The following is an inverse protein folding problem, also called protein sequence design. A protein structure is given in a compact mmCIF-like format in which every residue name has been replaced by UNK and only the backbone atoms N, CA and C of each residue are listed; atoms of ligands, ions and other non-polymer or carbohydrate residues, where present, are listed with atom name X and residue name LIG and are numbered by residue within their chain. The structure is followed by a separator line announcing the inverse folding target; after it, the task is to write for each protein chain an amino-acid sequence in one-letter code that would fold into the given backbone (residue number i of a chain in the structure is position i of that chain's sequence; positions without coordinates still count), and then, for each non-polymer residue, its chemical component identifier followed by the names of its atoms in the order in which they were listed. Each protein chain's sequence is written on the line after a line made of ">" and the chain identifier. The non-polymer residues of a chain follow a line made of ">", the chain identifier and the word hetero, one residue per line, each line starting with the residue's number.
data_IF_369783896922
#
_entry.id   IF_369783896922
#
_cell.length_a   1.000
_cell.length_b   1.000
_cell.length_c   1.000
_cell.angle_alpha   90.00
_cell.angle_beta   90.00
_cell.angle_gamma   90.00
#
_symmetry.space_group_name_H-M   'P 1'
#
loop_
_entity.id
_entity.type
_entity.pdbx_description
1 polymer ?
#
# COMPACT_ATOMS: atom_id res chain seq x y z
N UNK A 1 -4.71 -19.74 -5.34
CA UNK A 1 -5.95 -19.50 -5.31
C UNK A 1 -5.66 -18.79 -6.60
N UNK A 2 -6.83 -18.64 -7.18
CA UNK A 2 -7.56 -18.07 -8.59
C UNK A 2 -8.00 -16.49 -8.53
N UNK A 3 -7.59 -15.59 -8.62
CA UNK A 3 -8.81 -14.31 -8.17
C UNK A 3 -9.48 -14.06 -9.82
N UNK A 4 -8.46 -14.51 -10.87
CA UNK A 4 -9.23 -13.98 -12.02
C UNK A 4 -9.65 -12.78 -11.97
N UNK A 5 -8.25 -12.12 -11.71
CA UNK A 5 -8.37 -10.64 -12.59
C UNK A 5 -6.95 -10.44 -13.39
N UNK A 6 -7.08 -9.38 -14.36
CA UNK A 6 -5.88 -9.44 -15.27
C UNK A 6 -5.19 -7.99 -14.91
N UNK A 7 -3.89 -8.62 -14.34
CA UNK A 7 -3.01 -7.56 -14.18
C UNK A 7 -2.93 -6.42 -15.35
N UNK A 8 -2.75 -5.09 -13.81
CA UNK A 8 -1.92 -4.14 -15.33
C UNK A 8 -1.04 -4.35 -16.34
N UNK A 9 -0.99 -3.97 -17.63
CA UNK A 9 0.16 -4.11 -18.45
C UNK A 9 1.14 -3.00 -18.12
N UNK A 10 2.26 -2.81 -18.52
CA UNK A 10 3.59 -2.44 -18.51
C UNK A 10 2.76 -0.59 -18.61
N UNK A 11 3.54 0.26 -18.67
CA UNK A 11 2.21 1.80 -18.04
C UNK A 11 3.52 2.34 -19.06
N UNK A 12 3.18 2.52 -20.39
CA UNK A 12 3.30 3.47 -21.97
C UNK A 12 2.66 3.86 -22.20
N UNK A 13 2.81 4.92 -22.69
CA UNK A 13 1.79 5.82 -24.06
C UNK A 13 1.56 4.79 -24.75
N UNK A 14 -0.49 4.71 -24.78
CA UNK A 14 -0.93 4.02 -25.62
C UNK A 14 -0.60 4.43 -27.08
N UNK A 15 -0.27 3.81 -28.03
CA UNK A 15 -0.05 4.20 -29.37
C UNK A 15 -1.56 4.53 -29.97
N UNK A 16 -2.63 4.03 -29.59
CA UNK A 16 -4.13 4.26 -29.94
C UNK A 16 -4.93 5.12 -28.97
N UNK A 17 -4.24 5.77 -27.86
CA UNK A 17 -4.87 6.64 -27.09
C UNK A 17 -4.90 8.22 -27.23
N UNK A 18 -5.26 8.74 -28.53
CA UNK A 18 -4.83 10.24 -28.60
C UNK A 18 -5.16 11.23 -27.23
N UNK A 19 -5.54 10.80 -26.50
CA UNK A 19 -5.35 11.34 -25.27
C UNK A 19 -3.74 10.90 -24.68
N UNK A 20 -3.31 10.13 -24.80
CA UNK A 20 -2.17 10.27 -24.29
C UNK A 20 -2.07 8.96 -22.91
N UNK A 21 -3.28 8.98 -22.63
CA UNK A 21 -3.71 8.18 -20.80
C UNK A 21 -2.95 6.67 -21.13
N UNK A 22 -2.79 6.40 -19.99
CA UNK A 22 -1.71 5.10 -19.77
C UNK A 22 -2.83 4.16 -19.19
N UNK A 23 -4.50 4.43 -18.39
CA UNK A 23 -4.80 3.63 -17.42
C UNK A 23 -6.36 3.27 -18.45
N UNK A 24 -5.92 2.80 -19.38
CA UNK A 24 -7.30 2.28 -20.37
C UNK A 24 -7.70 0.85 -20.07
N UNK A 25 -7.21 0.34 -19.26
CA UNK A 25 -7.27 -0.89 -18.57
C UNK A 25 -8.77 -1.57 -18.09
N UNK A 26 -9.50 -2.79 -17.93
CA UNK A 26 -10.68 -3.04 -17.98
C UNK A 26 -10.84 -2.79 -16.46
N UNK A 27 -12.02 -1.93 -15.87
CA UNK A 27 -12.09 -2.04 -14.72
C UNK A 27 -12.83 -3.04 -14.17
N UNK A 28 -11.90 -3.81 -13.15
CA UNK A 28 -12.19 -5.19 -12.17
C UNK A 28 -12.48 -4.51 -11.02
N UNK A 29 -12.01 -3.45 -10.73
CA UNK A 29 -11.75 -3.13 -9.18
C UNK A 29 -12.76 -3.84 -8.11
N UNK A 30 -13.76 -3.92 -8.13
CA UNK A 30 -14.77 -4.45 -7.11
C UNK A 30 -13.85 -6.20 -7.16
N UNK A 31 -13.51 -6.50 -7.80
CA UNK A 31 -12.78 -8.02 -7.69
C UNK A 31 -11.89 -7.72 -6.72
N UNK A 32 -10.93 -7.37 -7.32
CA UNK A 32 -9.78 -6.93 -5.98
C UNK A 32 -10.26 -6.38 -4.43
N UNK A 33 -11.50 -5.63 -4.34
CA UNK A 33 -12.21 -4.90 -3.25
C UNK A 33 -12.35 -6.26 -2.40
N UNK A 34 -13.23 -7.48 -3.21
CA UNK A 34 -13.76 -8.63 -2.34
C UNK A 34 -12.98 -9.60 -2.03
N UNK A 35 -11.54 -9.78 -2.19
CA UNK A 35 -10.40 -10.53 -2.03
C UNK A 35 -9.50 -9.80 -0.62
N UNK A 36 -10.09 -9.03 0.39
CA UNK A 36 -9.93 -8.53 1.22
C UNK A 36 -10.64 -8.99 2.48
N UNK A 37 -9.99 -9.29 3.91
CA UNK A 37 -11.50 -9.01 4.77
C UNK A 37 -11.82 -7.81 4.84
N UNK A 38 -13.06 -8.08 5.65
CA UNK A 38 -13.49 -6.23 5.84
C UNK A 38 -12.52 -5.42 6.91
N UNK A 39 -12.47 -6.12 7.48
CA UNK A 39 -11.52 -5.30 8.74
C UNK A 39 -9.88 -5.28 7.66
N UNK A 40 -9.45 -5.41 6.89
CA UNK A 40 -8.29 -5.22 5.90
C UNK A 40 -8.79 -4.26 5.03
N UNK A 41 -10.00 -4.22 4.29
CA UNK A 41 -10.44 -3.47 3.45
C UNK A 41 -10.61 -1.76 3.88
N UNK A 42 -10.66 -2.04 5.10
CA UNK A 42 -10.71 -0.58 5.96
C UNK A 42 -9.74 -0.01 5.89
N UNK A 43 -8.03 -0.82 6.42
CA UNK A 43 -7.25 -0.34 6.40
C UNK A 43 -6.82 -0.02 5.03
N UNK A 44 -7.19 -0.79 4.00
CA UNK A 44 -6.52 0.00 2.61
C UNK A 44 -7.74 0.86 1.82
N UNK A 45 -9.04 1.12 2.62
CA UNK A 45 -8.99 2.11 1.66
C UNK A 45 -8.63 3.34 2.82
N UNK A 46 -8.12 3.35 4.26
CA UNK A 46 -7.42 4.70 4.69
C UNK A 46 -6.24 5.03 4.13
N UNK A 47 -5.55 3.65 3.55
CA UNK A 47 -4.12 3.56 2.33
C UNK A 47 -4.58 4.58 1.01
N UNK A 48 -5.82 3.98 0.35
CA UNK A 48 -5.70 4.49 -0.41
C UNK A 48 -6.39 6.34 -0.29
N UNK A 49 -7.59 6.66 0.55
CA UNK A 49 -7.36 8.18 1.57
C UNK A 49 -6.12 8.60 1.38
N UNK A 50 -4.94 8.50 1.95
CA UNK A 50 -3.56 8.85 2.15
C UNK A 50 -3.21 9.27 0.17
N UNK A 51 -3.26 8.57 -0.42
CA UNK A 51 -2.51 8.77 -1.43
C UNK A 51 -3.35 9.29 -2.34
N UNK A 52 -4.23 9.67 -2.76
CA UNK A 52 -5.68 10.17 -3.67
C UNK A 52 -6.25 11.19 -3.14
N UNK A 53 -6.46 10.94 -1.70
CA UNK A 53 -6.16 12.39 -0.44
C UNK A 53 -8.02 13.45 -1.07
N UNK A 54 -8.33 14.47 -0.98
CA UNK A 54 -9.29 14.78 -1.44
C UNK A 54 -10.57 14.40 -3.00
N UNK A 55 -9.60 13.99 -3.66
CA UNK A 55 -9.86 13.42 -5.08
C UNK A 55 -10.11 12.23 -4.85
N UNK A 56 -10.02 11.10 -4.16
CA UNK A 56 -10.69 9.96 -4.19
C UNK A 56 -12.20 9.92 -4.26
N UNK A 57 -13.46 10.84 -4.62
CA UNK A 57 -14.54 11.43 -4.56
C UNK A 57 -14.92 10.99 -6.60
N UNK A 58 -13.80 11.98 -6.96
CA UNK A 58 -13.83 12.16 -8.13
C UNK A 58 -12.41 11.29 -9.13
N UNK A 59 -12.92 9.71 -9.37
CA UNK A 59 -12.11 9.27 -9.82
C UNK A 59 -12.07 9.57 -11.64
N UNK A 60 -12.71 10.62 -11.91
CA UNK A 60 -12.42 10.50 -13.69
C UNK A 60 -11.61 11.96 -13.86
N UNK A 61 -10.97 12.29 -12.88
CA UNK A 61 -10.49 13.43 -13.13
C UNK A 61 -8.98 12.83 -13.29
N UNK A 62 -7.87 13.11 -14.39
CA UNK A 62 -6.73 13.50 -14.61
C UNK A 62 -5.90 13.82 -14.31
N UNK A 63 -4.75 13.30 -13.55
CA UNK A 63 -3.44 14.20 -13.61
C UNK A 63 -2.06 13.68 -14.42
N UNK A 64 -1.43 14.83 -14.62
CA UNK A 64 -0.07 14.59 -14.95
C UNK A 64 0.67 14.42 -13.58
N UNK A 65 1.30 12.96 -13.74
CA UNK A 65 2.07 12.70 -12.44
C UNK A 65 3.68 12.24 -13.32
N UNK A 66 4.93 12.62 -12.33
CA UNK A 66 5.85 11.69 -12.37
C UNK A 66 5.62 9.90 -12.72
N UNK A 67 5.93 9.43 -13.32
CA UNK A 67 5.89 8.16 -13.50
C UNK A 67 7.01 7.28 -12.61
N UNK A 68 8.57 7.94 -11.92
CA UNK A 68 8.74 7.24 -10.83
C UNK A 68 8.12 7.57 -9.55
N UNK A 69 7.15 8.60 -9.61
CA UNK A 69 6.28 8.19 -8.19
C UNK A 69 5.11 7.69 -8.47
N UNK A 70 4.75 7.56 -9.12
CA UNK A 70 3.75 6.12 -9.45
C UNK A 70 3.80 5.17 -9.11
N UNK A 71 5.24 4.59 -9.43
CA UNK A 71 6.70 3.44 -9.33
C UNK A 71 6.31 3.57 -7.52
N UNK A 72 6.82 4.16 -7.24
CA UNK A 72 7.16 4.24 -5.74
C UNK A 72 5.97 4.41 -4.70
N UNK A 73 4.85 4.65 -5.60
CA UNK A 73 3.58 4.44 -4.71
C UNK A 73 2.96 3.09 -4.45
N UNK A 74 3.44 2.59 -6.02
CA UNK A 74 3.05 0.88 -6.31
C UNK A 74 4.00 0.07 -5.25
N UNK A 75 5.29 0.28 -5.36
CA UNK A 75 6.15 -0.36 -4.87
C UNK A 75 5.91 -0.52 -3.13
N UNK A 76 5.52 1.07 -2.26
CA UNK A 76 5.30 0.84 -1.08
C UNK A 76 3.58 0.48 -0.92
N UNK A 77 2.84 0.39 -2.05
CA UNK A 77 1.23 -0.17 -1.70
C UNK A 77 1.64 -1.91 -1.91
N UNK A 78 2.59 -2.43 -2.13
CA UNK A 78 3.03 -3.88 -2.36
C UNK A 78 3.52 -3.95 -0.96
N UNK A 79 4.34 -3.24 -0.27
CA UNK A 79 4.80 -3.77 1.32
C UNK A 79 3.66 -3.08 2.15
N UNK A 80 2.58 -1.85 1.89
CA UNK A 80 1.63 -2.27 2.79
C UNK A 80 0.65 -3.64 2.68
N UNK A 81 0.43 -4.01 1.41
CA UNK A 81 -0.40 -5.27 1.40
C UNK A 81 -0.16 -6.38 2.06
N UNK A 82 1.42 -6.58 1.70
CA UNK A 82 1.80 -7.91 2.52
C UNK A 82 2.37 -7.47 3.83
N UNK A 83 2.36 -6.57 4.63
CA UNK A 83 2.31 -6.57 5.73
C UNK A 83 0.62 -6.30 6.61
N UNK A 84 0.10 -6.15 5.99
CA UNK A 84 -1.11 -5.67 6.21
C UNK A 84 -2.06 -7.54 6.69
N UNK A 85 -1.90 -7.97 4.84
CA UNK A 85 -2.29 -9.51 4.95
C UNK A 85 -1.76 -10.47 6.29
N UNK A 86 -0.36 -10.08 6.39
CA UNK A 86 0.50 -10.85 7.58
C UNK A 86 -0.60 -10.76 8.87
N UNK A 87 -0.67 -9.05 9.57
CA UNK A 87 -1.88 -8.59 10.52
C UNK A 87 -2.93 -9.23 10.66
N UNK A 88 -3.74 -8.92 9.41
CA UNK A 88 -5.03 -9.41 9.20
C UNK A 88 -4.99 -11.09 9.82
N UNK A 89 -4.15 -11.87 9.22
CA UNK A 89 -4.17 -13.30 9.18
C UNK A 89 -3.99 -13.12 10.83
N UNK A 90 -3.12 -12.91 11.61
CA UNK A 90 -2.82 -13.43 13.23
C UNK A 90 -4.60 -12.63 13.77
N UNK A 91 -4.52 -11.49 13.11
CA UNK A 91 -5.98 -10.81 13.77
C UNK A 91 -7.26 -11.68 13.92
N UNK A 92 -7.40 -12.47 12.89
CA UNK A 92 -8.28 -13.59 12.64
C UNK A 92 -8.27 -14.46 13.09
N UNK A 93 -7.09 -14.81 13.38
CA UNK A 93 -7.05 -15.89 14.44
C UNK A 93 -6.87 -15.94 15.57
N UNK A 94 -6.71 -14.47 16.41
CA UNK A 94 -6.71 -14.07 17.56
C UNK A 94 -8.20 -14.22 17.93
N UNK A 95 -8.76 -13.64 17.25
CA UNK A 95 -10.41 -13.51 16.93
C UNK A 95 -10.81 -14.94 17.68
N UNK A 96 -10.96 -15.41 16.11
CA UNK A 96 -11.74 -16.80 16.52
C UNK A 96 -10.86 -17.53 17.91
N UNK A 97 -9.89 -17.60 18.25
CA UNK A 97 -9.65 -17.75 19.73
C UNK A 97 -9.76 -17.14 20.82
N UNK A 98 -10.10 -16.05 20.68
CA UNK A 98 -11.27 -15.13 21.87
C UNK A 98 -9.90 -14.94 22.65
N UNK A 99 -8.73 -14.44 22.04
CA UNK A 99 -7.40 -14.18 22.63
C UNK A 99 -7.33 -12.74 22.41
N UNK A 100 -8.35 -11.76 21.62
CA UNK A 100 -7.96 -10.57 21.29
C UNK A 100 -7.53 -9.28 22.43
N UNK A 101 -6.40 -8.65 22.22
CA UNK A 101 -5.87 -8.12 23.60
C UNK A 101 -7.23 -7.19 23.79
N UNK A 102 -7.48 -6.69 25.21
CA UNK A 102 -8.10 -5.37 25.42
C UNK A 102 -9.99 -6.00 25.00
N UNK A 103 -10.30 -6.66 25.01
CA UNK A 103 -11.90 -7.25 24.96
C UNK A 103 -11.94 -6.54 23.47
N UNK A 104 -11.26 -6.57 22.39
CA UNK A 104 -11.93 -5.84 21.02
C UNK A 104 -12.51 -7.39 20.87
N UNK A 105 -13.13 -8.48 21.48
CA UNK A 105 -13.97 -9.39 20.98
C UNK A 105 -15.30 -8.81 20.67
N UNK A 106 -15.50 -7.70 21.86
CA UNK A 106 -17.62 -7.68 21.88
C UNK A 106 -17.27 -6.42 20.80
N UNK A 107 -18.50 -6.67 20.14
CA UNK A 107 -19.53 -5.14 19.77
C UNK A 107 -20.00 -4.08 20.48
N UNK A 108 -19.27 -4.06 21.59
CA UNK A 108 -20.05 -2.25 22.53
C UNK A 108 -18.71 -1.88 22.50
N UNK A 109 -18.82 -0.42 21.63
CA UNK A 109 -18.62 1.00 21.99
C UNK A 109 -18.26 1.13 22.99
N UNK A 110 -16.70 1.14 23.83
CA UNK A 110 -17.04 2.42 24.82
C UNK A 110 -15.34 3.15 24.98
N UNK A 111 -15.50 4.24 25.11
CA UNK A 111 -14.43 5.31 24.51
C UNK A 111 -13.20 5.26 25.75
N UNK A 112 -12.23 5.13 24.96
CA UNK A 112 -10.91 6.35 25.93
C UNK A 112 -10.04 6.06 24.47
N UNK A 113 -9.56 7.35 24.26
CA UNK A 113 -8.56 7.90 23.33
C UNK A 113 -7.16 7.48 24.43
N UNK A 114 -6.26 7.34 23.57
CA UNK A 114 -4.70 8.37 23.71
C UNK A 114 -4.20 8.71 22.29
N UNK A 115 -3.42 9.85 22.52
CA UNK A 115 -3.64 10.69 22.04
C UNK A 115 -2.52 10.50 20.50
N UNK A 116 -2.68 11.26 19.59
CA UNK A 116 -1.94 11.37 18.04
C UNK A 116 -0.33 11.05 17.89
N UNK A 117 -0.14 9.87 17.64
CA UNK A 117 1.37 9.77 17.12
C UNK A 117 1.64 9.52 15.62
N UNK A 118 2.30 10.73 15.41
CA UNK A 118 3.36 10.59 13.76
C UNK A 118 3.47 9.48 13.57
N UNK A 119 2.84 8.89 12.29
CA UNK A 119 4.04 7.35 11.89
C UNK A 119 5.37 8.15 10.97
N UNK A 120 6.27 8.16 11.73
CA UNK A 120 8.05 8.03 10.93
C UNK A 120 8.41 6.60 10.46
N UNK A 121 7.94 6.51 9.12
CA UNK A 121 8.41 4.94 8.37
C UNK A 121 10.25 5.64 8.79
N UNK A 122 10.63 4.60 9.34
CA UNK A 122 11.98 4.88 9.60
C UNK A 122 12.71 4.51 7.92
N UNK A 123 12.73 4.92 7.08
CA UNK A 123 13.89 5.15 6.23
C UNK A 123 15.47 6.05 6.12
N UNK A 124 16.04 5.31 6.80
CA UNK A 124 17.71 5.37 6.84
C UNK A 124 18.03 6.13 5.62
N UNK A 125 17.88 6.97 5.30
CA UNK A 125 18.27 7.69 4.01
C UNK A 125 18.13 9.63 4.41
N UNK A 126 19.11 10.02 4.23
CA UNK A 126 18.86 11.90 4.31
C UNK A 126 18.15 12.23 3.11
N UNK A 127 18.01 13.27 3.50
CA UNK A 127 17.18 14.48 2.32
C UNK A 127 15.65 14.02 1.62
N UNK A 128 14.86 13.77 2.14
CA UNK A 128 13.25 13.74 1.30
C UNK A 128 12.34 14.50 2.56
N UNK A 129 12.60 15.92 2.69
CA UNK A 129 12.42 17.31 3.12
C UNK A 129 11.39 18.34 2.93
N UNK A 130 10.75 17.62 1.90
CA UNK A 130 10.05 18.48 1.45
C UNK A 130 8.36 18.24 1.13
N UNK A 131 7.79 16.94 2.08
CA UNK A 131 6.70 16.72 1.86
C UNK A 131 5.75 17.10 3.24
N UNK A 132 6.91 17.56 4.20
CA UNK A 132 6.07 18.06 5.45
C UNK A 132 5.91 19.48 5.74
N UNK A 133 5.09 19.80 4.42
CA UNK A 133 4.17 21.27 4.54
C UNK A 133 3.09 21.45 5.38
N UNK A 134 3.12 21.72 6.77
CA UNK A 134 2.85 21.63 7.69
C UNK A 134 1.23 22.16 7.73
N UNK A 135 0.24 20.98 7.51
CA UNK A 135 -0.82 20.78 7.37
C UNK A 135 -1.75 21.43 9.33
N UNK A 136 -1.74 22.24 9.36
CA UNK A 136 -2.81 22.75 10.51
C UNK A 136 -3.68 22.21 10.66
N UNK A 137 -4.28 21.32 11.65
CA UNK A 137 -5.63 20.72 11.79
C UNK A 137 -6.16 21.50 12.25
N UNK A 138 -7.03 22.26 11.35
CA UNK A 138 -8.07 22.98 11.28
C UNK A 138 -8.68 22.78 10.23
N UNK A 139 -9.92 21.64 10.24
CA UNK A 139 -11.34 21.19 9.27
C UNK A 139 -11.43 20.49 8.09
N UNK A 140 -11.47 19.03 8.90
CA UNK A 140 -12.38 17.58 7.85
C UNK A 140 -12.51 16.86 8.87
N UNK A 141 -13.91 17.38 8.73
CA UNK A 141 -14.97 16.29 9.89
C UNK A 141 -14.96 15.24 9.31
N UNK A 142 -14.29 14.05 9.72
CA UNK A 142 -14.52 13.11 9.61
C UNK A 142 -14.01 12.21 10.40
N UNK A 143 -14.98 12.02 12.06
CA UNK A 143 -14.26 10.80 12.93
C UNK A 143 -14.27 9.39 12.26
N UNK A 144 -13.21 9.40 12.03
CA UNK A 144 -12.77 7.99 11.39
C UNK A 144 -12.58 6.90 12.81
N UNK A 145 -13.61 6.39 12.96
CA UNK A 145 -13.65 5.56 13.91
C UNK A 145 -12.71 4.37 13.82
N UNK A 146 -11.00 4.64 14.91
CA UNK A 146 -10.28 3.78 14.39
C UNK A 146 -10.64 2.00 14.22
N UNK A 147 -10.08 1.18 12.91
CA UNK A 147 -10.89 0.19 12.83
C UNK A 147 -10.17 -1.22 13.80
N UNK A 148 -11.22 -2.14 14.46
CA UNK A 148 -10.53 -2.87 15.11
C UNK A 148 -8.89 -3.43 14.50
N UNK A 149 -8.79 -3.46 13.93
CA UNK A 149 -7.62 -3.96 13.21
C UNK A 149 -6.48 -3.08 13.48
N UNK A 150 -6.78 -1.77 13.07
CA UNK A 150 -6.29 -0.50 12.97
C UNK A 150 -5.64 -0.32 15.16
N UNK A 151 -6.82 -0.50 15.78
CA UNK A 151 -6.42 -0.63 17.09
C UNK A 151 -5.27 -1.70 17.61
N UNK A 152 -6.01 -2.60 16.81
CA UNK A 152 -4.67 -3.69 16.97
C UNK A 152 -3.12 -3.81 17.14
N UNK A 153 -3.05 -3.38 15.55
CA UNK A 153 -2.06 -2.91 14.84
C UNK A 153 -1.18 -2.11 15.79
N UNK A 154 -1.94 -1.03 16.21
CA UNK A 154 -1.45 0.28 17.26
C UNK A 154 -1.24 -0.26 18.60
N UNK A 155 -1.11 -1.54 19.25
CA UNK A 155 -0.94 -2.25 20.43
C UNK A 155 0.40 -3.52 20.16
N UNK A 156 1.03 -3.33 19.16
CA UNK A 156 3.00 -3.75 18.55
C UNK A 156 3.39 -3.08 19.26
N UNK A 157 4.22 -3.76 19.79
CA UNK A 157 5.79 -2.83 20.25
C UNK A 157 6.53 -2.52 18.74
N UNK A 158 7.46 -2.06 18.75
CA UNK A 158 8.55 -1.44 17.68
C UNK A 158 8.78 -2.92 17.06
N UNK A 159 9.37 -3.28 17.80
CA UNK A 159 9.90 -4.67 17.22
C UNK A 159 8.84 -5.55 16.74
N UNK A 160 7.72 -6.02 17.27
CA UNK A 160 6.88 -6.94 16.74
C UNK A 160 6.64 -5.95 15.18
N UNK A 161 6.26 -4.45 15.14
CA UNK A 161 5.30 -3.70 13.74
C UNK A 161 6.85 -4.00 13.29
N UNK A 162 7.89 -3.95 13.05
CA UNK A 162 9.03 -3.93 12.04
C UNK A 162 9.22 -5.37 11.63
N UNK A 163 8.75 -6.68 12.65
CA UNK A 163 8.87 -8.18 12.46
C UNK A 163 7.78 -8.15 11.33
N UNK A 164 6.53 -7.45 11.26
CA UNK A 164 5.67 -7.84 10.59
C UNK A 164 5.88 -7.16 9.22
N UNK A 165 6.47 -5.47 9.28
CA UNK A 165 6.63 -4.67 8.14
C UNK A 165 8.04 -5.27 7.25
N UNK A 166 8.90 -6.17 7.48
CA UNK A 166 9.61 -7.02 6.98
C UNK A 166 9.32 -8.06 5.63
N UNK A 167 9.94 -8.01 4.71
CA UNK A 167 9.68 -9.36 3.58
C UNK A 167 10.53 -10.08 3.74
N UNK A 168 10.56 -11.35 4.19
CA UNK A 168 11.40 -12.67 4.55
C UNK A 168 12.56 -13.07 3.63
N UNK A 169 11.76 -13.46 2.67
CA UNK A 169 12.21 -13.84 1.31
C UNK A 169 12.85 -13.00 0.91
N UNK A 170 14.45 -13.14 0.25
CA UNK A 170 14.97 -12.03 -1.10
C UNK A 170 14.62 -12.49 -2.18
N UNK A 171 13.80 -13.47 -2.49
CA UNK A 171 13.39 -14.23 -4.00
C UNK A 171 11.78 -12.85 -3.81
N UNK A 172 11.16 -12.74 -2.71
CA UNK A 172 10.20 -11.57 -2.74
C UNK A 172 10.00 -10.39 -2.88
N UNK A 173 11.40 -9.79 -2.41
CA UNK A 173 12.12 -8.89 -2.56
C UNK A 173 12.49 -8.80 -4.05
N UNK A 174 13.12 -9.67 -4.80
CA UNK A 174 13.53 -9.31 -6.14
C UNK A 174 11.91 -9.77 -7.15
N UNK A 175 11.17 -9.88 -6.84
CA UNK A 175 9.94 -10.38 -7.03
C UNK A 175 9.28 -8.59 -7.16
N UNK A 176 9.34 -8.62 -6.67
CA UNK A 176 8.82 -6.76 -6.36
C UNK A 176 9.60 -5.95 -7.01
N UNK A 177 10.70 -5.90 -6.94
CA UNK A 177 11.56 -5.00 -7.64
C UNK A 177 11.11 -5.44 -9.44
N UNK A 178 11.29 -6.41 -9.47
CA UNK A 178 10.83 -7.00 -11.28
C UNK A 178 10.29 -6.60 -11.71
N UNK A 179 8.85 -6.78 -11.18
CA UNK A 179 7.31 -6.68 -10.95
C UNK A 179 6.91 -4.80 -10.96
N UNK A 180 7.80 -3.99 -10.24
CA UNK A 180 7.80 -2.73 -10.53
C UNK A 180 8.17 -1.77 -11.86
N UNK A 181 9.73 -2.61 -12.15
CA UNK A 181 10.92 -2.55 -12.92
C UNK A 181 9.78 -2.71 -14.41
N UNK A 182 8.87 -3.99 -14.21
CA UNK A 182 8.09 -4.48 -15.83
C UNK A 182 7.19 -3.43 -15.78
N UNK A 183 6.69 -2.75 -14.71
CA UNK A 183 5.34 -1.69 -15.36
C UNK A 183 6.07 -0.46 -15.23
N UNK A 184 6.55 0.03 -14.36
CA UNK A 184 7.53 1.44 -14.90
C UNK A 184 8.45 1.76 -15.70
N UNK A 185 9.44 0.58 -15.88
CA UNK A 185 10.89 0.78 -16.09
C UNK A 185 11.98 0.99 -15.27
N UNK A 186 13.27 0.43 -15.58
CA UNK A 186 14.36 0.74 -14.96
C UNK A 186 14.26 2.49 -14.33
N UNK A 187 13.91 2.87 -12.33
CA UNK A 187 14.47 4.08 -12.81
C UNK A 187 16.13 4.73 -12.65
N UNK A 188 16.19 5.45 -13.60
CA UNK A 188 17.60 6.45 -14.13
C UNK A 188 17.81 7.84 -12.94
N UNK A 189 17.95 6.88 -11.37
CA UNK A 189 18.32 7.74 -10.53
C UNK A 189 19.64 8.16 -10.63
N UNK A 190 19.98 9.49 -11.33
CA UNK A 190 21.05 10.13 -10.85
C UNK A 190 20.90 11.06 -9.93
N UNK A 191 21.88 11.15 -8.79
CA UNK A 191 21.77 11.98 -7.41
C UNK A 191 22.57 13.18 -7.80
N UNK A 192 21.96 14.46 -7.81
CA UNK A 192 22.67 15.50 -7.97
C UNK A 192 23.52 15.63 -7.40
N UNK A 193 25.28 16.29 -7.38
CA UNK A 193 25.79 16.88 -6.25
C UNK A 193 25.54 17.28 -4.90
N UNK A 194 23.99 18.11 -4.91
CA UNK A 194 23.31 18.54 -3.69
C UNK A 194 22.75 17.21 -3.19
N UNK A 195 22.54 16.13 -3.41
CA UNK A 195 22.40 14.81 -2.49
C UNK A 195 20.73 14.84 -3.23
N UNK A 196 20.03 15.53 -3.68
CA UNK A 196 18.82 15.74 -4.35
C UNK A 196 18.69 14.23 -5.53
N UNK A 197 17.54 14.15 -6.23
CA UNK A 197 17.02 13.27 -7.50
C UNK A 197 17.05 14.16 -8.36
N UNK A 198 17.76 13.88 -9.09
CA UNK A 198 17.83 15.04 -10.94
C UNK A 198 16.38 14.23 -11.38
N UNK A 199 15.71 14.93 -11.31
CA UNK A 199 14.37 14.68 -11.56
C UNK A 199 13.73 15.40 -13.35
N UNK A 200 15.32 15.13 -14.16
CA UNK A 200 14.93 16.50 -15.54
C UNK A 200 15.38 15.09 -16.43
N UNK A 201 15.17 13.82 -16.27
CA UNK A 201 14.88 12.75 -16.69
C UNK A 201 13.74 11.92 -16.25
N UNK A 202 12.64 12.65 -16.09
CA UNK A 202 11.59 11.35 -15.32
C UNK A 202 10.66 11.56 -16.43
N UNK A 203 9.56 10.74 -16.75
CA UNK A 203 9.05 10.66 -17.53
C UNK A 203 7.62 11.19 -16.85
N UNK A 204 6.73 12.09 -17.87
CA UNK A 204 5.24 12.22 -17.07
C UNK A 204 4.06 11.30 -17.85
N UNK A 205 3.73 10.54 -16.50
CA UNK A 205 2.32 9.98 -17.47
C UNK A 205 1.06 10.44 -17.01
N UNK A 206 0.23 10.50 -17.79
CA UNK A 206 -1.21 11.11 -17.30
C UNK A 206 -2.32 9.89 -16.99
N UNK A 207 -2.58 9.52 -16.01
CA UNK A 207 -3.27 8.51 -15.33
C UNK A 207 -4.58 9.07 -14.89
N UNK A 208 -5.89 8.80 -14.70
CA UNK A 208 -6.67 9.22 -13.66
C UNK A 208 -6.67 8.66 -12.49
N UNK A 209 -7.59 9.08 -11.51
CA UNK A 209 -7.68 8.63 -10.45
C UNK A 209 -7.96 7.37 -9.71
N UNK A 210 -9.33 7.21 -10.70
CA UNK A 210 -9.34 5.70 -10.73
C UNK A 210 -8.35 4.96 -11.45
N UNK A 211 -7.35 5.27 -12.13
CA UNK A 211 -6.44 4.45 -12.75
C UNK A 211 -5.22 3.97 -11.62
N UNK A 212 -5.19 5.16 -11.17
CA UNK A 212 -4.18 5.42 -9.38
C UNK A 212 -5.21 4.75 -8.66
N UNK A 213 -6.31 4.78 -8.29
CA UNK A 213 -7.05 3.38 -7.13
C UNK A 213 -7.10 2.44 -7.80
N UNK A 214 -6.82 1.86 -8.84
CA UNK A 214 -6.51 0.58 -9.86
C UNK A 214 -5.40 -0.06 -9.65
N UNK A 215 -4.36 0.84 -9.63
CA UNK A 215 -2.32 0.29 -9.05
C UNK A 215 -2.91 0.49 -7.88
N UNK A 216 -2.99 1.18 -6.92
CA UNK A 216 -2.96 0.81 -5.61
C UNK A 216 -3.54 -0.54 -4.96
N UNK A 217 -4.72 -0.79 -5.23
CA UNK A 217 -5.77 -1.66 -4.94
C UNK A 217 -5.20 -2.93 -5.55
N UNK A 218 -4.29 -3.35 -6.71
CA UNK A 218 -3.81 -4.53 -7.52
C UNK A 218 -2.36 -4.83 -6.58
N UNK A 219 -1.84 -3.76 -6.33
CA UNK A 219 -0.23 -3.23 -6.05
C UNK A 219 -0.67 -4.07 -4.33
N UNK A 220 -1.32 -3.70 -3.28
CA UNK A 220 -1.65 -4.26 -2.03
C UNK A 220 -2.31 -5.67 -2.32
N UNK A 221 -2.83 -6.27 -3.51
CA UNK A 221 -3.65 -7.65 -3.44
C UNK A 221 -2.40 -8.73 -3.51
N UNK A 222 -1.32 -7.78 -4.56
CA UNK A 222 0.02 -8.47 -4.86
C UNK A 222 0.52 -8.61 -3.68
N UNK A 223 1.18 -8.07 -2.94
CA UNK A 223 1.77 -8.08 -2.08
C UNK A 223 1.33 -8.63 -0.95
N UNK A 224 -0.09 -9.11 -0.63
CA UNK A 224 -1.30 -10.01 -0.14
C UNK A 224 -1.19 -11.35 -0.51
N UNK A 225 -0.46 -11.54 -1.64
CA UNK A 225 -0.30 -13.11 -2.44
C UNK A 225 1.14 -12.97 -1.99
N UNK A 226 2.17 -12.22 -2.17
CA UNK A 226 3.22 -12.59 -1.59
C UNK A 226 3.79 -13.23 -0.15
N UNK A 227 3.08 -12.24 0.32
CA UNK A 227 2.30 -13.09 2.32
C UNK A 227 2.01 -14.75 2.37
N UNK A 228 0.89 -14.83 1.46
CA UNK A 228 0.07 -16.15 0.67
C UNK A 228 1.32 -17.34 0.86
N UNK A 229 2.23 -17.32 -0.60
CA UNK A 229 2.97 -17.94 -1.25
C UNK A 229 4.44 -18.20 -0.32
N UNK A 230 5.10 -17.24 0.06
CA UNK A 230 6.19 -17.35 1.56
C UNK A 230 5.53 -18.09 2.80
N UNK A 231 4.62 -18.10 3.03
CA UNK A 231 3.87 -18.90 4.67
C UNK A 231 3.63 -20.24 3.93
N UNK A 232 2.82 -20.71 2.74
CA UNK A 232 2.99 -21.92 1.95
C UNK A 232 4.11 -22.52 1.72
N UNK A 233 5.05 -21.65 1.31
CA UNK A 233 6.52 -22.17 1.16
C UNK A 233 6.76 -22.68 2.25
N UNK A 234 6.80 -21.95 3.08
CA UNK A 234 7.91 -21.53 5.20
C UNK A 234 7.16 -23.17 5.46
N UNK A 235 5.69 -22.77 5.90
CA UNK A 235 4.84 -24.34 6.38
C UNK A 235 5.83 -25.91 5.77
N UNK A 236 6.55 -25.96 4.70
CA UNK A 236 7.01 -27.11 3.89
C UNK A 236 8.51 -27.12 3.97
N UNK A 237 9.42 -25.83 4.13
CA UNK A 237 10.65 -26.08 4.05
C UNK A 237 11.21 -25.38 4.65
N UNK A 238 10.75 -24.58 5.37
CA UNK A 238 11.28 -24.04 6.69
C UNK A 238 12.55 -23.11 6.00
N UNK A 239 12.24 -22.35 5.05
CA UNK A 239 13.40 -21.20 4.58
C UNK A 239 13.58 -19.96 5.35
N UNK A 240 12.54 -19.57 6.17
CA UNK A 240 13.07 -18.52 6.52
C UNK A 240 13.55 -19.04 8.46
N UNK A 241 14.89 -18.40 8.53
CA UNK A 241 15.82 -18.42 9.52
C UNK A 241 15.30 -17.49 10.90
N UNK A 242 14.37 -18.20 11.59
CA UNK A 242 13.96 -17.29 12.48
C UNK A 242 15.13 -16.40 13.65
#
# INVERSE_FOLDING_TARGET
>A
MEANVSLVPSITPSSSDPSGRVDTWPTKVEKLEKLHSSEMYEMIHNHLALILGPRMGDLASVAQISKLRVGQVYAASVMYGYFLKRVDQRFQLEKSMKILPGGLDDSKTSVEQPENVTFKAVSSHPEVGSFAGGVSAKGFGSEIKPSRLRTYVMSFDSETLQRYATIRSREAVGIIEKHTEALFGKPEIVITPEGTVDSSKDEQIKISFGGMKRLVLEAVTFGSFLWDVESHVDARYHFVLN
#
